data_IF_421982388427
#
_entry.id   IF_421982388427
#
_cell.length_a   1.000
_cell.length_b   1.000
_cell.length_c   1.000
_cell.angle_alpha   90.00
_cell.angle_beta   90.00
_cell.angle_gamma   90.00
#
_symmetry.space_group_name_H-M   'P 1'
#
loop_
_entity.id
_entity.type
_entity.pdbx_description
1 polymer ?
#
# COMPACT_ATOMS: atom_id res chain seq x y z
N UNK A 1 -7.05 8.16 -16.49
CA UNK A 1 -7.10 7.31 -15.13
C UNK A 1 -7.33 7.73 -14.06
N UNK A 2 -8.70 7.42 -14.10
CA UNK A 2 -9.40 7.39 -12.45
C UNK A 2 -9.17 6.44 -11.28
N UNK A 3 -8.40 6.56 -10.77
CA UNK A 3 -8.42 5.46 -9.82
C UNK A 3 -9.64 4.77 -8.87
N UNK A 4 -9.78 3.46 -8.69
CA UNK A 4 -10.76 2.79 -7.83
C UNK A 4 -10.44 3.66 -6.51
N UNK A 5 -11.13 3.66 -5.94
CA UNK A 5 -11.21 5.29 -4.81
C UNK A 5 -10.58 4.05 -3.43
N UNK A 6 -10.78 3.02 -3.86
CA UNK A 6 -10.42 1.93 -2.68
C UNK A 6 -8.88 1.85 -3.02
N UNK A 7 -7.68 2.13 -4.06
CA UNK A 7 -6.85 1.89 -4.65
C UNK A 7 -5.94 2.80 -3.74
N UNK A 8 -7.06 4.12 -4.28
CA UNK A 8 -6.30 5.60 -3.84
C UNK A 8 -5.92 5.38 -2.02
N UNK A 9 -7.10 4.72 -1.15
CA UNK A 9 -7.27 4.44 -0.11
C UNK A 9 -6.24 3.55 0.91
N UNK A 10 -5.51 2.18 -0.38
CA UNK A 10 -4.71 1.72 0.12
C UNK A 10 -2.99 2.10 0.37
N UNK A 11 -3.32 3.30 -0.92
CA UNK A 11 -2.05 4.13 -1.30
C UNK A 11 -1.69 4.56 0.10
N UNK A 12 -2.81 5.69 0.60
CA UNK A 12 -2.20 6.47 1.27
C UNK A 12 -2.63 5.84 3.07
N UNK A 13 -2.94 4.62 2.90
CA UNK A 13 -2.60 3.72 4.38
C UNK A 13 -1.22 3.39 4.57
N UNK A 14 -0.12 2.87 3.18
CA UNK A 14 1.13 2.45 2.88
C UNK A 14 1.84 3.72 3.65
N UNK A 15 1.54 4.62 2.59
CA UNK A 15 2.44 5.85 2.84
C UNK A 15 1.96 6.19 4.53
N UNK A 16 1.10 6.27 5.23
CA UNK A 16 0.98 6.55 6.32
C UNK A 16 1.89 5.88 7.40
N UNK A 17 2.08 4.44 6.88
CA UNK A 17 2.76 3.50 7.78
C UNK A 17 4.91 3.57 7.16
N UNK A 18 4.66 3.71 6.09
CA UNK A 18 5.91 4.14 5.42
C UNK A 18 6.39 5.57 6.32
N UNK A 19 5.73 6.80 7.54
CA UNK A 19 6.22 7.67 7.93
C UNK A 19 6.99 7.26 9.01
N UNK A 20 6.45 5.94 9.69
CA UNK A 20 7.23 5.49 10.90
C UNK A 20 8.86 4.77 10.72
N UNK A 21 9.33 4.73 9.57
CA UNK A 21 10.38 4.26 9.34
C UNK A 21 11.50 5.43 9.45
N UNK A 22 12.66 5.54 10.35
CA UNK A 22 13.60 6.60 10.01
C UNK A 22 14.66 6.71 9.44
N UNK A 23 14.58 5.40 8.48
CA UNK A 23 15.45 5.47 7.50
C UNK A 23 14.84 6.04 6.43
N UNK A 24 15.46 7.02 5.56
CA UNK A 24 14.80 7.32 4.14
C UNK A 24 15.20 6.52 2.90
N UNK A 25 16.09 5.36 2.99
CA UNK A 25 16.44 4.25 1.73
C UNK A 25 15.02 3.58 1.66
N UNK A 26 14.69 3.40 3.20
CA UNK A 26 13.72 2.10 3.51
C UNK A 26 12.31 2.93 2.97
N UNK A 27 12.08 4.19 3.29
CA UNK A 27 10.59 5.30 2.88
C UNK A 27 10.70 5.01 1.25
N UNK A 28 11.81 5.20 0.46
CA UNK A 28 12.01 5.77 -0.76
C UNK A 28 11.93 4.34 -1.42
N UNK A 29 12.51 3.20 -1.21
CA UNK A 29 11.90 1.87 -1.64
C UNK A 29 10.85 1.51 -1.91
N UNK A 30 10.00 1.56 -0.15
CA UNK A 30 8.75 0.87 -0.01
C UNK A 30 7.86 1.84 -1.20
N UNK A 31 7.78 3.12 -1.22
CA UNK A 31 7.30 4.24 -1.70
C UNK A 31 7.14 3.77 -3.27
N UNK A 32 8.15 3.92 -3.99
CA UNK A 32 8.43 3.38 -5.49
C UNK A 32 7.50 2.30 -5.32
N UNK A 33 8.20 1.36 -4.60
CA UNK A 33 7.11 -0.58 -5.20
C UNK A 33 6.37 -0.22 -4.96
N UNK A 34 5.61 0.53 -4.21
CA UNK A 34 3.97 0.59 -3.89
C UNK A 34 3.02 1.73 -5.23
N UNK A 35 3.90 2.51 -5.37
CA UNK A 35 4.00 3.10 -6.72
C UNK A 35 3.59 2.53 -8.21
N UNK A 36 4.64 1.76 -8.60
CA UNK A 36 5.05 0.76 -9.63
C UNK A 36 4.32 -0.45 -9.60
N UNK A 37 3.52 -0.97 -8.14
CA UNK A 37 2.26 -1.59 -8.38
C UNK A 37 1.17 -1.02 -8.51
N UNK A 38 0.88 -0.10 -7.89
CA UNK A 38 -0.47 0.82 -8.36
C UNK A 38 -0.32 0.84 -9.94
N UNK A 39 0.40 1.39 -10.93
CA UNK A 39 0.63 1.60 -11.83
C UNK A 39 0.52 0.57 -13.00
N UNK A 40 1.47 -0.61 -12.32
CA UNK A 40 1.35 -2.08 -13.37
C UNK A 40 -0.70 -2.46 -13.51
N UNK A 41 -1.52 -1.97 -12.26
CA UNK A 41 -2.84 -2.51 -12.58
C UNK A 41 -3.23 -1.44 -12.38
N UNK A 42 -3.37 -0.16 -13.78
CA UNK A 42 -3.90 0.60 -13.81
C UNK A 42 -5.27 0.28 -14.92
N UNK A 43 -4.89 -0.29 -15.79
CA UNK A 43 -5.69 -0.95 -17.12
C UNK A 43 -6.40 -2.14 -15.99
N UNK A 44 -6.37 -2.63 -15.06
CA UNK A 44 -7.39 -3.57 -14.67
C UNK A 44 -8.87 -3.00 -14.04
N UNK A 45 -9.64 -4.01 -14.91
CA UNK A 45 -11.49 -3.29 -14.63
C UNK A 45 -12.14 -4.28 -13.84
N UNK A 46 -11.21 -5.89 -13.86
CA UNK A 46 -12.00 -6.86 -12.94
C UNK A 46 -12.19 -6.51 -11.88
N UNK A 47 -13.37 -6.96 -10.85
CA UNK A 47 -13.52 -6.62 -9.89
C UNK A 47 -13.03 -7.17 -8.76
N UNK A 48 -13.08 -8.66 -9.48
CA UNK A 48 -12.13 -9.84 -7.90
C UNK A 48 -10.93 -9.36 -8.24
N UNK A 49 -10.61 -8.62 -9.46
CA UNK A 49 -9.05 -9.06 -9.66
C UNK A 49 -8.38 -7.53 -8.61
N UNK A 50 -8.80 -6.85 -8.90
CA UNK A 50 -8.79 -5.59 -8.00
C UNK A 50 -9.09 -5.81 -6.46
N UNK A 51 -10.12 -6.71 -5.98
CA UNK A 51 -9.93 -6.97 -4.87
C UNK A 51 -8.67 -7.73 -4.02
N UNK A 52 -8.62 -9.09 -4.92
CA UNK A 52 -7.15 -9.55 -4.35
C UNK A 52 -6.05 -8.72 -4.32
N UNK A 53 -5.87 -7.80 -5.63
CA UNK A 53 -4.56 -6.97 -5.23
C UNK A 53 -4.61 -6.33 -4.00
N UNK A 54 -6.19 -5.53 -3.91
CA UNK A 54 -6.03 -4.55 -2.70
C UNK A 54 -5.85 -5.40 -1.41
N UNK A 55 -6.32 -6.82 -1.32
CA UNK A 55 -6.16 -7.84 -0.38
C UNK A 55 -4.31 -7.98 -0.28
N UNK A 56 -4.09 -7.92 -1.10
CA UNK A 56 -2.85 -8.53 -1.54
C UNK A 56 -1.83 -7.60 -1.06
N UNK A 57 -1.68 -6.05 -1.10
CA UNK A 57 -1.08 -5.02 -0.66
C UNK A 57 -1.65 -4.51 0.73
N UNK A 58 -2.57 -4.87 1.35
CA UNK A 58 -2.74 -4.93 2.87
C UNK A 58 -2.14 -5.81 2.96
N UNK A 59 -2.19 -6.99 2.92
CA UNK A 59 -1.15 -8.27 3.55
C UNK A 59 0.19 -7.77 3.38
N UNK A 60 1.08 -7.23 2.47
CA UNK A 60 2.01 -6.95 2.22
C UNK A 60 2.27 -5.44 3.06
N UNK A 61 1.16 -4.71 3.29
CA UNK A 61 1.71 -3.83 4.36
C UNK A 61 1.74 -4.28 5.56
N UNK A 62 0.97 -5.04 6.52
CA UNK A 62 0.67 -6.23 7.62
C UNK A 62 1.99 -6.44 7.29
N UNK A 63 2.96 -7.39 6.54
CA UNK A 63 4.10 -8.27 6.58
C UNK A 63 5.24 -6.93 6.68
N UNK A 64 5.42 -5.84 6.61
CA UNK A 64 6.22 -4.25 6.67
C UNK A 64 6.33 -4.32 7.65
N UNK A 65 5.10 -3.90 8.58
CA UNK A 65 5.00 -3.42 9.71
C UNK A 65 5.18 -4.30 10.54
N UNK A 66 4.82 -5.47 10.73
CA UNK A 66 5.44 -6.87 11.47
C UNK A 66 7.36 -7.16 11.54
N UNK A 67 7.66 -7.16 10.59
CA UNK A 67 9.08 -7.21 9.73
C UNK A 67 9.63 -6.09 10.29
N UNK A 68 9.15 -4.41 10.74
CA UNK A 68 10.00 -3.65 11.07
C UNK A 68 9.30 -3.38 12.51
N UNK A 69 8.85 -4.09 13.24
CA UNK A 69 7.94 -3.63 14.53
C UNK A 69 7.65 -2.62 14.57
N UNK A 70 6.83 -2.20 13.14
CA UNK A 70 5.75 -0.90 13.02
C UNK A 70 4.54 -0.73 13.92
N UNK A 71 4.50 0.55 14.46
CA UNK A 71 2.75 0.07 15.31
C UNK A 71 1.78 0.31 14.55
N UNK A 72 1.01 -0.23 14.55
CA UNK A 72 -0.15 -0.17 13.82
C UNK A 72 -0.73 0.71 13.71
N UNK A 73 -1.15 1.99 12.47
CA UNK A 73 -1.76 3.03 12.05
C UNK A 73 -3.00 2.44 12.27
N UNK A 74 -4.40 2.11 13.08
CA UNK A 74 -5.45 2.48 12.99
C UNK A 74 -5.99 3.29 11.83
N UNK A 75 -6.35 2.37 10.62
CA UNK A 75 -7.03 3.32 9.57
C UNK A 75 -8.51 3.62 9.93
N UNK A 76 -8.49 4.95 10.52
CA UNK A 76 -9.53 5.42 10.54
C UNK A 76 -10.91 5.08 10.09
N UNK A 77 -11.37 4.03 11.44
CA UNK A 77 -13.47 3.82 11.51
C UNK A 77 -14.21 4.62 11.30
#
# INVERSE_FOLDING_TARGET
MSYPASAVALYRRVLRSLRQFDDPGKKWYYRNWTRNNIATFDDEDDPERLQQLLQKGEEHRVWIMKKYHLKDIPGNR
#
